data_IF_226183629741
#
_entry.id   IF_226183629741
#
_cell.length_a   1.000
_cell.length_b   1.000
_cell.length_c   1.000
_cell.angle_alpha   90.00
_cell.angle_beta   90.00
_cell.angle_gamma   90.00
#
_symmetry.space_group_name_H-M   'P 1'
#
loop_
_entity.id
_entity.type
_entity.pdbx_description
1 polymer ?
#
# COMPACT_ATOMS: atom_id res chain seq x y z
N UNK A 1 28.66 -4.10 17.73
CA UNK A 1 27.14 -3.65 17.07
C UNK A 1 26.92 -3.21 15.98
N UNK A 2 26.14 -3.52 15.05
CA UNK A 2 25.79 -3.10 13.36
C UNK A 2 25.65 -1.47 13.70
N UNK A 3 26.31 -0.36 12.63
CA UNK A 3 25.69 0.68 12.76
C UNK A 3 24.34 0.53 12.49
N UNK A 4 23.21 0.99 13.26
CA UNK A 4 22.32 1.39 13.15
C UNK A 4 21.10 2.45 11.56
N UNK A 5 20.12 1.92 11.13
CA UNK A 5 19.86 2.82 9.83
C UNK A 5 19.17 3.66 10.82
N UNK A 6 18.94 4.96 10.00
CA UNK A 6 18.55 6.29 10.50
C UNK A 6 17.03 6.01 9.95
N UNK A 7 15.79 6.45 10.15
CA UNK A 7 15.02 5.84 9.75
C UNK A 7 13.84 7.29 9.94
N UNK A 8 13.73 7.85 8.71
CA UNK A 8 12.52 8.91 8.98
C UNK A 8 11.19 8.60 8.53
N UNK A 9 10.02 9.27 9.37
CA UNK A 9 8.82 9.04 9.19
C UNK A 9 8.21 10.13 8.40
N UNK A 10 7.64 9.78 6.97
CA UNK A 10 7.41 10.94 6.39
C UNK A 10 5.83 10.78 6.23
N UNK A 11 5.07 11.93 7.06
CA UNK A 11 3.58 11.48 7.07
C UNK A 11 3.12 10.80 8.78
N UNK A 12 2.91 11.70 9.48
CA UNK A 12 2.10 10.92 10.68
C UNK A 12 0.62 11.02 10.97
N UNK A 13 0.04 10.28 9.85
CA UNK A 13 -1.09 9.70 10.16
C UNK A 13 -1.02 8.20 10.69
N UNK A 14 -2.88 8.00 10.70
CA UNK A 14 -2.84 6.58 11.35
C UNK A 14 -1.66 5.65 11.03
N UNK A 15 -0.92 5.03 9.71
CA UNK A 15 -0.56 4.32 9.16
C UNK A 15 1.30 4.77 9.48
N UNK A 16 1.21 5.80 9.66
CA UNK A 16 3.08 6.28 9.59
C UNK A 16 2.86 6.59 11.27
N UNK A 17 2.05 6.47 11.75
CA UNK A 17 2.21 6.45 13.50
C UNK A 17 2.47 5.31 14.13
N UNK A 18 1.74 4.40 13.11
CA UNK A 18 2.11 2.79 14.07
C UNK A 18 3.22 2.32 13.25
N UNK A 19 3.73 2.70 11.63
CA UNK A 19 5.02 2.43 11.47
C UNK A 19 6.03 2.98 11.84
N UNK A 20 6.01 4.09 12.71
CA UNK A 20 7.07 4.64 13.24
C UNK A 20 7.42 3.84 14.85
N UNK A 21 6.23 3.34 15.25
CA UNK A 21 6.35 2.92 16.89
C UNK A 21 7.08 1.48 16.25
N UNK A 22 6.59 0.59 15.61
CA UNK A 22 7.12 -0.54 14.84
C UNK A 22 8.94 -0.33 14.75
N UNK A 23 9.01 0.58 14.52
CA UNK A 23 10.70 1.10 13.82
C UNK A 23 11.21 1.18 15.70
N UNK A 24 10.67 1.75 16.36
CA UNK A 24 11.47 2.00 17.92
C UNK A 24 11.55 0.66 18.42
N UNK A 25 10.63 -1.10 17.40
CA UNK A 25 11.05 -2.08 18.51
C UNK A 25 12.36 -2.79 17.58
N UNK A 26 12.78 -2.55 16.65
CA UNK A 26 13.56 -2.86 15.75
C UNK A 26 14.69 -2.02 16.17
N UNK A 27 15.90 -2.98 16.96
CA UNK A 27 17.48 -2.98 17.47
C UNK A 27 18.19 -2.49 16.57
N UNK A 28 18.21 -2.97 15.11
CA UNK A 28 18.72 -2.45 13.87
C UNK A 28 18.76 -1.29 13.46
N UNK A 29 17.59 -0.84 13.79
CA UNK A 29 17.05 0.50 13.23
C UNK A 29 16.89 1.82 14.47
N UNK A 30 17.04 3.33 13.67
CA UNK A 30 16.78 4.40 15.02
C UNK A 30 15.71 5.50 14.54
N UNK A 31 15.14 5.91 14.69
CA UNK A 31 14.06 6.23 14.24
C UNK A 31 14.69 7.84 14.72
N UNK A 32 15.18 8.96 13.31
CA UNK A 32 15.84 10.21 13.67
C UNK A 32 14.65 11.53 13.21
N UNK A 33 13.31 11.57 12.74
CA UNK A 33 12.97 12.71 12.54
C UNK A 33 11.69 11.95 12.13
N UNK A 34 10.72 12.82 12.10
CA UNK A 34 9.13 13.16 11.54
C UNK A 34 8.68 14.01 10.97
N UNK A 35 8.19 14.03 9.55
CA UNK A 35 8.01 15.12 8.85
C UNK A 35 6.19 15.10 9.03
N UNK A 36 5.54 15.97 8.85
CA UNK A 36 3.82 15.94 8.84
C UNK A 36 3.77 17.55 8.57
N UNK A 37 2.63 18.13 7.50
CA UNK A 37 2.41 19.09 7.12
C UNK A 37 1.25 19.88 7.94
N UNK A 38 0.90 18.81 9.38
CA UNK A 38 -0.42 19.31 9.93
C UNK A 38 0.02 19.96 10.82
N UNK A 39 -0.50 21.50 10.93
CA UNK A 39 -0.34 22.44 12.18
C UNK A 39 -0.25 21.58 13.72
N UNK A 40 -1.41 21.22 13.91
CA UNK A 40 -1.61 20.34 15.30
C UNK A 40 -0.23 19.51 15.86
N UNK A 41 0.41 19.44 14.73
CA UNK A 41 1.58 18.43 14.63
C UNK A 41 2.82 18.70 15.19
N UNK A 42 3.17 19.67 13.97
CA UNK A 42 4.32 20.91 13.89
C UNK A 42 4.65 21.34 15.48
N UNK A 43 6.06 20.91 15.39
CA UNK A 43 6.84 21.15 16.99
C UNK A 43 6.64 20.56 17.73
N UNK A 44 5.44 19.53 18.15
CA UNK A 44 5.12 18.43 18.73
C UNK A 44 6.61 17.55 18.66
N UNK A 45 6.48 17.00 20.01
CA UNK A 45 7.59 15.85 20.33
C UNK A 45 7.29 14.78 20.04
N UNK A 46 7.78 13.88 18.76
CA UNK A 46 7.54 12.81 18.23
C UNK A 46 7.03 11.69 18.72
N UNK A 47 7.52 11.09 20.52
CA UNK A 47 7.35 10.69 21.12
C UNK A 47 5.99 11.31 21.72
N UNK A 48 5.02 11.96 22.03
CA UNK A 48 4.20 12.71 22.10
C UNK A 48 3.29 11.87 21.28
N UNK A 49 3.56 12.61 20.14
CA UNK A 49 2.51 11.90 18.87
C UNK A 49 2.55 10.53 18.52
N UNK A 50 3.14 9.70 19.29
CA UNK A 50 3.58 8.04 19.02
C UNK A 50 2.72 8.10 20.32
N UNK A 51 2.46 8.83 21.33
CA UNK A 51 1.39 8.03 22.30
C UNK A 51 2.53 7.57 23.14
N UNK A 52 3.55 7.73 23.37
CA UNK A 52 4.85 7.07 24.31
C UNK A 52 4.66 8.09 25.51
N UNK A 53 5.23 7.53 26.57
CA UNK A 53 5.14 7.71 28.19
C UNK A 53 6.82 8.32 28.69
N UNK A 54 7.47 8.46 27.18
CA UNK A 54 8.45 9.07 27.17
C UNK A 54 9.04 10.30 25.66
N UNK A 55 9.90 11.22 26.20
CA UNK A 55 10.23 11.94 24.89
C UNK A 55 11.43 11.61 23.92
N UNK A 56 11.10 11.68 23.06
CA UNK A 56 12.17 11.27 21.87
C UNK A 56 13.04 12.05 21.48
N UNK A 57 12.87 13.57 22.03
CA UNK A 57 13.20 14.69 21.82
C UNK A 57 13.81 15.07 20.13
N UNK A 58 12.65 14.62 19.87
CA UNK A 58 12.87 14.85 18.27
C UNK A 58 11.31 15.82 17.50
N UNK A 59 11.57 17.11 17.71
CA UNK A 59 10.59 17.69 17.21
C UNK A 59 9.70 17.31 15.67
N UNK A 60 8.64 17.15 15.36
CA UNK A 60 7.42 17.10 14.39
C UNK A 60 8.40 18.36 13.25
N UNK A 61 8.63 18.25 12.23
CA UNK A 61 8.34 19.84 11.40
C UNK A 61 7.91 19.53 9.75
N UNK A 62 6.96 20.23 9.64
CA UNK A 62 6.43 20.80 7.81
C UNK A 62 7.79 21.01 6.85
N UNK A 63 8.92 20.85 7.27
CA UNK A 63 10.01 21.44 6.95
C UNK A 63 11.11 20.16 6.23
N UNK A 64 10.56 19.41 4.97
CA UNK A 64 11.04 18.08 4.87
C UNK A 64 12.39 18.03 4.52
N UNK A 65 12.94 19.30 4.20
CA UNK A 65 14.07 19.35 3.45
C UNK A 65 15.45 19.67 4.49
N UNK A 66 14.89 20.60 5.28
CA UNK A 66 15.49 20.58 6.71
C UNK A 66 15.50 19.16 7.05
N UNK A 67 15.01 18.53 7.82
CA UNK A 67 14.62 17.44 8.44
C UNK A 67 15.70 16.21 7.48
N UNK A 68 15.62 16.34 6.54
CA UNK A 68 16.30 15.09 5.63
C UNK A 68 17.96 15.53 5.73
N UNK A 69 17.94 16.87 5.39
CA UNK A 69 19.74 17.02 5.71
C UNK A 69 20.37 17.47 6.87
N UNK A 70 19.39 17.27 7.97
CA UNK A 70 20.10 17.34 9.20
C UNK A 70 20.34 15.90 10.15
N UNK A 71 19.28 15.21 9.67
CA UNK A 71 19.43 13.92 10.22
C UNK A 71 20.10 13.36 9.20
N UNK A 72 20.24 13.19 7.91
CA UNK A 72 20.78 12.38 6.88
C UNK A 72 20.55 10.86 7.11
N UNK A 73 19.26 10.80 6.57
CA UNK A 73 18.50 9.62 6.74
C UNK A 73 18.90 8.87 5.59
N UNK A 74 18.79 7.35 6.35
CA UNK A 74 19.04 6.27 4.99
C UNK A 74 17.78 5.86 4.80
N UNK A 75 16.98 5.78 5.37
CA UNK A 75 15.47 5.19 4.78
C UNK A 75 14.40 6.54 5.04
N UNK A 76 13.49 6.25 4.47
CA UNK A 76 12.25 7.49 4.50
C UNK A 76 10.68 6.39 4.01
N UNK A 77 10.26 5.88 5.24
CA UNK A 77 9.21 5.94 5.71
C UNK A 77 8.25 6.82 4.80
N UNK A 78 7.56 6.36 3.97
CA UNK A 78 6.33 7.36 3.14
C UNK A 78 4.85 7.24 3.39
N UNK A 79 4.32 7.87 3.97
CA UNK A 79 2.83 7.42 4.06
C UNK A 79 1.45 8.30 3.94
N UNK A 80 1.91 9.13 3.16
CA UNK A 80 1.13 10.88 2.54
C UNK A 80 -0.07 10.38 1.74
N UNK A 81 0.06 10.01 0.61
CA UNK A 81 -1.06 9.53 0.17
C UNK A 81 -0.71 9.00 -1.35
N UNK A 82 -1.97 8.02 -2.17
CA UNK A 82 -1.98 7.01 -2.89
C UNK A 82 -1.26 7.64 -4.39
N UNK A 83 -1.20 9.18 -4.67
CA UNK A 83 -1.83 9.36 -6.34
C UNK A 83 0.15 9.94 -6.57
N UNK A 84 0.64 9.49 -7.19
CA UNK A 84 1.72 9.94 -7.52
C UNK A 84 2.08 11.33 -7.95
N UNK A 85 1.45 11.79 -9.07
CA UNK A 85 1.01 13.05 -9.29
C UNK A 85 1.04 14.28 -7.81
N UNK A 86 0.44 13.43 -6.48
CA UNK A 86 0.60 14.04 -5.53
C UNK A 86 1.64 14.24 -4.37
N UNK A 87 2.04 13.10 -4.76
CA UNK A 87 3.69 12.59 -3.88
C UNK A 87 4.66 13.02 -4.30
N UNK A 88 4.81 12.99 -5.56
CA UNK A 88 6.53 13.10 -6.64
C UNK A 88 6.91 14.20 -5.93
N UNK A 89 7.00 15.36 -5.71
CA UNK A 89 8.09 16.29 -5.51
C UNK A 89 8.02 15.67 -3.51
N UNK A 90 7.27 14.81 -3.01
CA UNK A 90 8.07 14.69 -1.95
C UNK A 90 9.43 13.27 -2.32
N UNK A 91 8.90 12.10 -2.95
CA UNK A 91 10.08 11.45 -3.11
C UNK A 91 10.87 12.21 -4.12
N UNK A 92 10.92 13.10 -4.84
CA UNK A 92 12.27 14.24 -5.25
C UNK A 92 13.13 15.18 -3.86
N UNK A 93 12.63 15.39 -3.17
CA UNK A 93 13.13 16.11 -1.78
C UNK A 93 13.86 15.06 -0.99
N UNK A 94 13.03 13.64 -0.82
CA UNK A 94 13.85 12.43 -0.13
C UNK A 94 15.23 11.34 -0.88
N UNK A 95 14.79 11.29 -2.16
CA UNK A 95 16.38 11.14 -3.08
C UNK A 95 16.89 11.48 -3.77
N UNK A 96 16.91 13.08 -3.41
CA UNK A 96 17.97 14.09 -3.42
C UNK A 96 18.99 14.19 -2.28
N UNK A 97 18.27 14.06 -0.98
CA UNK A 97 19.29 14.03 0.31
C UNK A 97 19.62 12.63 0.28
N UNK A 98 19.61 11.41 -0.51
CA UNK A 98 20.44 10.35 -0.86
C UNK A 98 19.58 9.16 -0.04
N UNK A 99 18.28 9.24 0.39
CA UNK A 99 17.34 8.78 1.53
C UNK A 99 16.69 7.37 0.08
N UNK A 100 17.07 6.31 0.93
CA UNK A 100 15.98 5.47 -0.15
C UNK A 100 14.55 5.06 0.43
N UNK A 101 13.47 4.86 -0.08
CA UNK A 101 12.03 5.22 0.55
C UNK A 101 11.39 4.28 0.14
N UNK A 102 10.72 4.26 1.22
CA UNK A 102 9.45 2.95 1.32
C UNK A 102 8.72 3.61 1.57
N UNK A 103 7.32 3.15 0.31
CA UNK A 103 6.15 4.32 0.49
C UNK A 103 4.67 2.74 0.61
N UNK A 104 4.05 3.81 1.28
CA UNK A 104 2.46 3.00 0.91
C UNK A 104 1.50 3.85 -0.04
N UNK A 105 2.12 4.34 -0.81
CA UNK A 105 1.60 5.05 -2.19
C UNK A 105 1.27 3.99 -3.46
N UNK A 106 -0.18 3.67 -3.30
CA UNK A 106 -0.36 2.24 -3.92
C UNK A 106 -0.23 2.27 -5.60
N UNK A 107 -0.19 3.79 -6.04
CA UNK A 107 0.61 3.88 -7.36
C UNK A 107 1.75 3.78 -7.53
N UNK A 108 2.46 3.42 -6.63
CA UNK A 108 4.17 3.33 -6.51
C UNK A 108 4.39 1.90 -6.58
N UNK A 109 3.55 0.76 -6.40
CA UNK A 109 4.18 -0.38 -6.27
C UNK A 109 4.09 -1.27 -7.34
N UNK A 110 3.33 -0.60 -8.74
CA UNK A 110 4.02 -1.10 -9.98
C UNK A 110 3.58 -0.15 -11.18
N UNK A 111 4.13 1.18 -11.24
CA UNK A 111 3.98 2.21 -11.59
C UNK A 111 4.42 2.62 -13.30
N UNK A 112 4.78 1.23 -13.80
CA UNK A 112 5.70 0.84 -15.01
C UNK A 112 5.01 1.59 -16.00
N UNK A 113 3.84 1.12 -16.12
CA UNK A 113 2.40 0.70 -17.36
C UNK A 113 1.86 2.08 -16.87
N UNK A 114 1.47 2.31 -15.52
CA UNK A 114 0.77 3.58 -15.41
C UNK A 114 1.50 4.95 -16.00
N UNK A 115 1.99 5.14 -15.31
CA UNK A 115 3.51 6.12 -15.91
C UNK A 115 4.79 6.30 -16.20
N UNK A 116 4.98 5.76 -17.71
CA UNK A 116 6.35 5.13 -17.64
C UNK A 116 7.66 6.26 -17.76
N UNK A 117 6.84 8.02 -17.41
CA UNK A 117 7.55 8.91 -17.99
C UNK A 117 8.01 9.67 -16.34
N UNK A 118 6.85 9.35 -15.49
CA UNK A 118 7.33 9.22 -13.94
C UNK A 118 8.65 7.78 -13.31
N UNK A 119 7.83 7.06 -13.72
CA UNK A 119 8.93 5.59 -13.92
C UNK A 119 10.18 6.02 -14.26
N UNK A 120 10.45 6.63 -15.29
CA UNK A 120 11.86 6.77 -15.98
C UNK A 120 12.47 8.14 -15.41
N UNK A 121 12.00 9.32 -15.02
CA UNK A 121 12.29 10.39 -14.19
C UNK A 121 12.50 9.43 -12.92
N UNK A 122 11.70 9.10 -12.08
CA UNK A 122 12.54 8.73 -10.57
C UNK A 122 13.34 7.82 -10.68
N UNK A 123 13.38 6.75 -11.55
CA UNK A 123 14.83 5.80 -11.50
C UNK A 123 15.61 6.51 -12.17
N UNK A 124 15.91 7.46 -12.41
CA UNK A 124 17.14 8.37 -12.65
C UNK A 124 17.31 9.28 -12.14
N UNK A 125 16.28 9.38 -10.79
CA UNK A 125 16.81 10.18 -9.85
C UNK A 125 17.18 9.33 -8.99
N UNK A 126 16.97 8.97 -8.46
CA UNK A 126 17.20 7.54 -7.32
C UNK A 126 18.42 6.72 -7.69
N UNK A 127 19.08 6.76 -8.97
CA UNK A 127 20.31 6.44 -9.33
C UNK A 127 21.01 7.12 -9.16
N UNK A 128 21.32 8.40 -9.48
CA UNK A 128 22.30 9.51 -9.06
C UNK A 128 22.64 10.00 -8.29
N UNK A 129 21.13 10.01 -6.87
CA UNK A 129 21.81 9.73 -5.40
C UNK A 129 22.25 8.62 -4.60
N UNK A 130 22.51 7.33 -5.52
CA UNK A 130 22.46 6.22 -5.00
C UNK A 130 21.31 5.59 -4.03
N UNK A 131 19.95 6.34 -4.35
CA UNK A 131 19.14 5.60 -3.36
C UNK A 131 18.40 4.76 -4.19
N UNK A 132 17.41 3.84 -3.39
CA UNK A 132 16.33 2.80 -3.74
C UNK A 132 14.90 3.35 -3.36
N UNK A 133 13.96 3.34 -4.42
CA UNK A 133 12.81 3.26 -4.01
C UNK A 133 11.90 2.30 -4.15
N UNK A 134 10.37 2.30 -3.73
CA UNK A 134 9.64 1.12 -4.08
C UNK A 134 8.52 1.46 -3.22
N UNK A 135 7.55 0.59 -3.88
CA UNK A 135 6.20 0.80 -3.49
C UNK A 135 5.53 -0.56 -2.75
N UNK A 136 4.64 -0.13 -1.64
CA UNK A 136 4.65 -1.52 -1.10
C UNK A 136 3.50 -1.27 0.28
N UNK A 137 2.44 -2.13 0.20
CA UNK A 137 1.84 -2.35 1.18
C UNK A 137 1.07 -3.57 1.22
N UNK A 138 0.19 -3.64 2.01
CA UNK A 138 -0.74 -5.31 2.26
C UNK A 138 -1.81 -5.50 0.79
N UNK A 139 -2.07 -4.83 0.36
CA UNK A 139 -2.77 -4.63 -1.07
C UNK A 139 -2.61 -3.42 -1.86
N UNK A 140 -2.04 -2.97 -2.61
CA UNK A 140 -1.14 -3.31 -3.37
C UNK A 140 0.48 -3.92 -2.62
N UNK A 141 1.15 -5.12 -2.92
CA UNK A 141 2.77 -5.62 -2.09
C UNK A 141 2.52 -6.70 -1.31
N UNK A 142 1.11 -7.69 -1.08
CA UNK A 142 0.98 -8.77 -0.73
C UNK A 142 -0.02 -9.81 -1.13
N UNK A 143 -1.50 -9.65 -0.45
CA UNK A 143 -2.40 -10.11 -0.66
C UNK A 143 -2.72 -10.52 -2.15
N UNK A 144 -2.94 -9.81 -3.15
CA UNK A 144 -3.34 -9.96 -4.40
C UNK A 144 -2.45 -9.97 -5.50
N UNK A 145 -0.89 -9.75 -5.09
CA UNK A 145 -0.15 -9.54 -6.09
C UNK A 145 1.12 -10.63 -5.58
N UNK A 146 2.17 -10.45 -4.43
CA UNK A 146 3.29 -11.23 -4.47
C UNK A 146 2.86 -12.54 -3.97
N UNK A 147 1.68 -12.46 -2.63
CA UNK A 147 1.46 -13.82 -2.45
C UNK A 147 1.08 -14.68 -3.79
N UNK A 148 -0.06 -14.38 -5.03
CA UNK A 148 -0.19 -14.86 -6.10
C UNK A 148 1.23 -15.18 -6.63
N UNK A 149 2.05 -14.70 -6.77
CA UNK A 149 3.60 -14.70 -7.47
C UNK A 149 4.33 -15.76 -6.66
N UNK A 150 3.57 -16.20 -5.49
CA UNK A 150 4.67 -16.93 -4.56
C UNK A 150 4.24 -18.41 -4.75
N UNK A 151 2.54 -18.50 -5.06
CA UNK A 151 2.17 -19.25 -5.49
C UNK A 151 2.07 -20.23 -6.36
N UNK A 152 2.26 -19.33 -7.51
CA UNK A 152 2.72 -19.48 -9.07
C UNK A 152 4.10 -20.07 -9.24
N UNK A 153 4.92 -20.28 -8.31
CA UNK A 153 5.97 -20.80 -8.29
C UNK A 153 6.35 -22.18 -8.45
N UNK A 154 5.24 -23.13 -8.12
CA UNK A 154 5.21 -23.88 -7.89
C UNK A 154 4.58 -24.72 -9.00
N UNK A 155 3.80 -23.88 -10.32
CA UNK A 155 3.07 -24.40 -11.27
C UNK A 155 4.06 -24.65 -12.19
N UNK A 156 4.23 -25.93 -13.34
CA UNK A 156 4.63 -25.57 -14.53
C UNK A 156 3.93 -25.14 -15.81
N UNK A 157 2.59 -24.96 -15.83
CA UNK A 157 1.95 -24.12 -16.51
C UNK A 157 1.01 -23.59 -15.75
N UNK A 158 0.47 -22.13 -15.97
CA UNK A 158 -0.57 -21.32 -15.76
C UNK A 158 -1.56 -20.82 -16.92
N UNK A 159 -2.71 -21.07 -16.87
CA UNK A 159 -3.82 -20.34 -17.73
C UNK A 159 -4.53 -19.49 -17.00
N UNK A 160 -4.75 -19.34 -15.50
CA UNK A 160 -6.14 -18.20 -15.61
C UNK A 160 -5.20 -17.89 -13.87
N UNK A 161 -5.53 -16.99 -13.37
CA UNK A 161 -5.56 -16.82 -11.84
C UNK A 161 -6.36 -15.79 -11.51
N UNK A 162 -7.13 -15.89 -10.34
CA UNK A 162 -8.14 -15.27 -9.29
C UNK A 162 -7.54 -14.86 -8.26
N UNK A 163 -7.43 -13.60 -7.94
CA UNK A 163 -7.53 -13.62 -6.45
C UNK A 163 -8.85 -12.66 -5.58
N UNK A 164 -9.13 -13.09 -4.65
CA UNK A 164 -10.14 -12.67 -4.10
C UNK A 164 -9.51 -12.01 -2.24
N UNK A 165 -9.93 -10.69 -2.24
CA UNK A 165 -9.90 -10.14 -0.59
C UNK A 165 -11.25 -9.60 -0.17
N UNK A 166 -11.52 -10.45 0.87
CA UNK A 166 -12.92 -10.22 1.51
C UNK A 166 -12.56 -9.58 3.32
N UNK A 167 -13.11 -8.05 2.96
CA UNK A 167 -12.37 -7.57 4.62
C UNK A 167 -13.56 -6.50 5.19
N UNK A 168 -13.60 -6.79 6.27
CA UNK A 168 -14.91 -6.01 7.33
C UNK A 168 -14.18 -4.75 7.64
N UNK A 169 -14.80 -3.52 7.09
CA UNK A 169 -14.52 -2.34 7.23
C UNK A 169 -14.75 -1.48 8.62
N UNK A 170 -15.52 -2.58 9.20
CA UNK A 170 -16.32 -1.96 10.33
C UNK A 170 -14.86 -1.18 11.83
N UNK A 171 -14.13 -2.61 11.76
CA UNK A 171 -13.02 -2.45 12.56
C UNK A 171 -12.02 -1.81 12.12
N UNK A 172 -12.54 -0.47 10.69
CA UNK A 172 -10.89 0.48 10.28
C UNK A 172 -11.57 1.23 10.34
N UNK A 173 -10.68 2.08 10.96
CA UNK A 173 -10.94 4.03 10.53
C UNK A 173 -11.49 4.51 9.82
N UNK A 174 -12.34 5.62 10.22
CA UNK A 174 -13.13 6.29 9.91
C UNK A 174 -12.70 6.91 8.32
N UNK A 175 -11.38 7.52 8.11
CA UNK A 175 -10.93 7.89 6.83
C UNK A 175 -11.13 6.42 5.49
N UNK A 176 -10.83 5.63 6.23
CA UNK A 176 -11.05 4.31 5.03
C UNK A 176 -12.80 4.10 4.66
N UNK A 177 -13.52 3.84 6.05
CA UNK A 177 -14.61 3.70 5.71
C UNK A 177 -15.60 4.87 4.67
N UNK A 178 -15.22 6.18 5.08
CA UNK A 178 -15.23 7.15 3.86
C UNK A 178 -14.61 6.94 2.56
N UNK A 179 -13.46 6.50 2.02
CA UNK A 179 -12.75 5.81 0.79
C UNK A 179 -13.68 4.69 -0.21
N UNK A 180 -14.67 4.02 0.92
CA UNK A 180 -15.36 2.92 0.16
C UNK A 180 -16.52 3.38 -0.06
N UNK A 181 -16.86 4.81 0.76
CA UNK A 181 -18.59 5.11 0.51
C UNK A 181 -19.18 4.76 1.65
N UNK A 182 -18.79 4.25 2.91
CA UNK A 182 -19.72 3.96 3.46
C UNK A 182 -20.98 4.85 3.77
N UNK A 183 -22.08 5.20 3.76
CA UNK A 183 -23.23 5.39 4.83
C UNK A 183 -23.35 6.80 3.20
N UNK A 184 -23.01 6.10 2.04
CA UNK A 184 -23.83 7.27 0.41
C UNK A 184 -24.88 6.50 0.44
N UNK A 185 -25.53 7.41 -0.58
CA UNK A 185 -26.94 7.03 -1.48
C UNK A 185 -26.03 6.05 -2.44
N UNK A 186 -26.31 5.14 -3.16
CA UNK A 186 -26.27 4.68 -4.83
C UNK A 186 -25.77 5.66 -5.75
N UNK A 187 -26.45 6.73 -5.31
CA UNK A 187 -26.77 7.99 -6.59
C UNK A 187 -25.56 8.52 -6.01
N UNK A 188 -24.90 9.59 -5.26
CA UNK A 188 -23.58 10.00 -4.75
C UNK A 188 -22.45 9.06 -5.00
N UNK A 189 -22.59 7.69 -4.38
CA UNK A 189 -21.50 6.81 -4.82
C UNK A 189 -20.83 6.22 -6.43
N UNK A 190 -22.15 6.40 -6.86
CA UNK A 190 -22.05 6.50 -8.74
C UNK A 190 -21.32 7.68 -9.06
N UNK A 191 -21.57 8.86 -8.61
CA UNK A 191 -21.10 10.15 -8.53
C UNK A 191 -19.79 10.38 -8.72
N UNK A 192 -19.58 10.07 -7.78
CA UNK A 192 -17.90 9.82 -6.85
C UNK A 192 -16.84 9.13 -7.68
N UNK A 193 -17.65 7.58 -7.76
CA UNK A 193 -16.48 7.01 -8.66
C UNK A 193 -15.91 7.93 -10.07
N UNK A 194 -17.56 7.77 -10.73
CA UNK A 194 -16.66 8.18 -11.83
C UNK A 194 -16.31 9.72 -11.93
N UNK A 195 -15.95 10.29 -10.62
CA UNK A 195 -15.17 11.63 -10.53
C UNK A 195 -13.77 11.29 -10.12
N UNK A 196 -13.36 9.89 -9.78
CA UNK A 196 -12.25 8.99 -9.75
C UNK A 196 -11.92 9.58 -8.32
N UNK A 197 -13.55 10.17 -7.31
CA UNK A 197 -12.99 11.04 -6.00
C UNK A 197 -13.28 9.30 -4.99
N UNK A 198 -13.50 8.23 -5.31
CA UNK A 198 -13.69 7.15 -4.43
C UNK A 198 -13.74 5.94 -5.38
N UNK A 199 -13.14 4.96 -4.17
CA UNK A 199 -12.49 3.62 -4.89
C UNK A 199 -11.17 3.25 -3.72
N UNK A 200 -10.99 1.88 -4.48
CA UNK A 200 -9.80 1.15 -4.29
C UNK A 200 -8.65 1.46 -5.11
N UNK A 201 -7.17 2.08 -4.81
CA UNK A 201 -6.10 2.15 -5.43
C UNK A 201 -5.11 0.52 -5.94
N UNK A 202 -4.77 0.32 -6.81
CA UNK A 202 -3.66 -0.61 -6.27
C UNK A 202 -4.34 -1.94 -6.99
N UNK A 203 -5.48 -2.05 -7.82
CA UNK A 203 -6.11 -3.19 -7.96
C UNK A 203 -5.63 -3.16 -9.32
N UNK A 204 -5.96 -2.79 -9.84
CA UNK A 204 -4.74 -2.41 -11.66
C UNK A 204 -3.40 -2.80 -11.49
N UNK A 205 -2.12 -2.21 -10.62
CA UNK A 205 -1.02 -1.98 -10.81
C UNK A 205 -0.57 -4.09 -9.90
N UNK A 206 -1.67 -4.10 -8.61
CA UNK A 206 -1.10 -5.60 -8.62
C UNK A 206 -1.87 -7.11 -9.64
N UNK A 207 -2.50 -6.27 -11.12
CA UNK A 207 -3.11 -7.04 -12.25
C UNK A 207 -2.01 -6.60 -13.09
N UNK A 208 -1.12 -5.53 -13.41
CA UNK A 208 -0.18 -5.04 -14.20
C UNK A 208 1.22 -6.15 -13.78
N UNK A 209 1.42 -6.14 -12.13
CA UNK A 209 2.55 -6.60 -11.76
C UNK A 209 2.34 -8.12 -12.43
N UNK A 210 1.38 -8.85 -11.66
CA UNK A 210 1.05 -10.20 -12.09
C UNK A 210 0.97 -10.59 -13.39
N UNK A 211 0.75 -9.99 -14.72
CA UNK A 211 0.41 -9.89 -15.82
C UNK A 211 2.35 -10.22 -16.64
N UNK A 212 2.90 -9.28 -15.96
CA UNK A 212 4.31 -9.26 -16.39
C UNK A 212 5.60 -9.53 -15.92
N UNK A 213 5.10 -10.55 -15.01
CA UNK A 213 5.73 -11.21 -13.80
C UNK A 213 5.92 -12.81 -14.34
N UNK A 214 4.25 -13.35 -14.78
CA UNK A 214 3.83 -14.25 -14.99
C UNK A 214 3.60 -14.36 -16.93
N UNK A 215 4.56 -13.01 -17.31
CA UNK A 215 4.81 -13.16 -19.12
C UNK A 215 2.50 -13.82 -19.80
N UNK A 216 1.86 -12.94 -18.91
CA UNK A 216 0.63 -12.68 -19.73
C UNK A 216 0.62 -11.63 -20.32
N UNK A 217 0.07 -11.61 -21.84
CA UNK A 217 0.06 -10.73 -22.75
C UNK A 217 -1.98 -10.52 -22.99
N UNK A 218 -2.44 -9.21 -22.79
CA UNK A 218 -4.09 -9.22 -22.88
C UNK A 218 -4.08 -8.06 -23.47
N UNK A 219 -5.13 -8.38 -24.43
CA UNK A 219 -5.41 -7.10 -24.81
C UNK A 219 -6.58 -5.69 -24.43
N UNK A 220 -7.25 -6.68 -23.12
CA UNK A 220 -8.37 -6.07 -22.89
C UNK A 220 -7.75 -5.66 -21.09
N UNK A 221 -8.63 -4.60 -20.69
CA UNK A 221 -8.23 -4.39 -19.36
C UNK A 221 -9.46 -4.07 -18.76
N UNK A 222 -10.72 -4.62 -17.89
CA UNK A 222 -11.66 -4.14 -17.81
C UNK A 222 -11.17 -3.90 -16.12
N UNK A 223 -12.43 -2.66 -15.85
CA UNK A 223 -11.63 -2.14 -14.14
C UNK A 223 -14.05 -1.76 -13.62
N UNK A 224 -13.94 -2.20 -12.79
CA UNK A 224 -14.88 -1.59 -12.24
C UNK A 224 -15.35 -1.77 -10.81
N UNK A 225 -15.98 -0.81 -10.20
CA UNK A 225 -15.98 -0.39 -8.67
C UNK A 225 -17.33 -0.14 -8.79
N UNK A 226 -18.36 -0.91 -8.00
CA UNK A 226 -19.74 -0.99 -7.83
C UNK A 226 -19.75 -0.88 -6.57
N UNK A 227 -20.94 -0.59 -6.56
CA UNK A 227 -21.48 -0.17 -4.74
C UNK A 227 -21.93 -1.53 -3.73
N UNK A 228 -21.25 -2.13 -2.47
CA UNK A 228 -21.98 -3.08 -1.93
C UNK A 228 -23.07 -2.55 -0.94
N UNK A 229 -24.15 -2.66 -1.21
CA UNK A 229 -25.48 -2.20 -0.41
C UNK A 229 -26.07 -3.01 0.64
N UNK A 230 -25.96 -2.08 1.38
CA UNK A 230 -26.38 -3.24 2.93
C UNK A 230 -27.75 -3.45 3.13
N UNK A 231 -28.00 -4.43 3.62
CA UNK A 231 -29.05 -5.17 3.48
C UNK A 231 -30.13 -5.28 4.92
N UNK A 232 -29.15 -4.21 5.93
CA UNK A 232 -29.94 -4.12 7.09
C UNK A 232 -29.00 -2.59 7.40
N UNK A 233 -29.29 -1.95 8.65
CA UNK A 233 -28.62 -0.66 9.24
C UNK A 233 -27.20 -1.39 10.10
N UNK A 234 -26.41 -0.64 9.86
CA UNK A 234 -24.79 -1.33 10.85
C UNK A 234 -24.60 -0.20 11.72
N UNK A 235 -24.66 -0.22 13.09
CA UNK A 235 -23.64 0.80 13.58
C UNK A 235 -22.06 0.66 13.79
N UNK A 236 -21.23 1.30 13.08
CA UNK A 236 -19.78 1.19 13.93
C UNK A 236 -19.68 2.23 14.92
N UNK A 237 -18.20 2.41 15.08
CA UNK A 237 -17.63 3.44 16.30
C UNK A 237 -18.00 4.83 16.15
N UNK A 238 -17.98 5.14 14.35
CA UNK A 238 -17.55 6.20 13.50
C UNK A 238 -18.64 6.50 13.02
N UNK A 239 -19.44 6.01 12.47
CA UNK A 239 -20.72 6.26 11.52
C UNK A 239 -21.90 4.74 11.66
N UNK A 240 -22.91 5.20 11.13
CA UNK A 240 -24.34 4.46 10.90
C UNK A 240 -24.18 4.44 9.28
N UNK A 241 -24.38 3.17 8.82
CA UNK A 241 -24.99 2.60 7.31
C UNK A 241 -26.55 2.29 7.45
N UNK A 242 -27.30 3.25 6.89
CA UNK A 242 -29.17 3.18 6.61
C UNK A 242 -28.97 1.63 5.52
N UNK A 243 -29.80 0.89 6.12
CA UNK A 243 -30.59 -0.14 5.08
C UNK A 243 -30.63 0.61 3.63
N UNK A 244 -30.12 0.03 2.74
CA UNK A 244 -30.13 0.33 1.58
C UNK A 244 -29.25 1.36 1.24
N UNK A 245 -28.37 2.28 1.94
CA UNK A 245 -27.46 2.66 1.52
C UNK A 245 -25.93 1.78 1.20
N UNK A 246 -25.22 2.25 0.83
CA UNK A 246 -23.79 2.18 0.44
C UNK A 246 -23.18 1.53 1.59
N UNK A 247 -22.47 0.46 1.67
CA UNK A 247 -21.57 -0.33 2.75
C UNK A 247 -20.21 -0.29 2.73
N UNK A 248 -19.97 -0.35 1.17
CA UNK A 248 -18.67 -0.52 0.73
C UNK A 248 -18.11 -0.64 -0.99
N UNK A 249 -17.07 -1.37 -1.43
CA UNK A 249 -16.58 -1.20 -2.39
C UNK A 249 -16.90 -2.56 -2.79
N UNK A 250 -17.26 -3.42 -3.99
CA UNK A 250 -16.66 -4.30 -4.97
C UNK A 250 -15.99 -3.87 -6.38
N UNK A 251 -14.82 -3.85 -5.62
CA UNK A 251 -13.83 -3.01 -6.87
C UNK A 251 -13.30 -4.82 -7.66
N UNK A 252 -13.21 -4.56 -9.16
CA UNK A 252 -12.89 -5.91 -9.92
C UNK A 252 -11.74 -5.36 -10.76
N UNK A 253 -10.74 -5.89 -11.21
CA UNK A 253 -10.11 -6.03 -12.16
C UNK A 253 -9.86 -6.96 -13.17
N UNK A 254 -9.69 -6.73 -13.97
CA UNK A 254 -9.25 -8.39 -15.43
C UNK A 254 -8.93 -8.07 -16.30
N UNK A 255 -7.82 -8.83 -16.55
CA UNK A 255 -7.21 -9.11 -17.78
C UNK A 255 -8.03 -10.47 -18.94
N UNK A 256 -8.14 -9.72 -20.28
CA UNK A 256 -8.55 -10.59 -21.23
C UNK A 256 -7.57 -10.30 -22.19
N UNK A 257 -7.31 -11.51 -23.34
CA UNK A 257 -6.63 -11.59 -24.38
C UNK A 257 -7.66 -12.63 -25.30
N UNK A 258 -8.33 -11.63 -26.54
CA UNK A 258 -9.40 -11.83 -27.08
C UNK A 258 -10.44 -12.37 -26.51
N UNK A 259 -11.28 -12.09 -25.60
CA UNK A 259 -11.70 -12.00 -24.78
C UNK A 259 -12.08 -13.25 -23.59
N UNK A 260 -10.96 -13.64 -23.71
CA UNK A 260 -10.99 -14.98 -22.11
C UNK A 260 -9.78 -14.39 -21.54
N UNK A 261 -10.77 -14.73 -20.05
CA UNK A 261 -10.74 -14.24 -18.51
C UNK A 261 -8.91 -14.90 -17.89
N UNK A 262 -8.16 -14.08 -18.34
CA UNK A 262 -6.72 -14.81 -18.03
C UNK A 262 -6.49 -14.07 -16.47
N UNK A 263 -6.73 -12.70 -16.00
CA UNK A 263 -6.28 -12.75 -14.70
C UNK A 263 -7.97 -12.17 -14.14
N UNK A 264 -7.83 -12.28 -13.16
CA UNK A 264 -9.03 -11.73 -11.81
C UNK A 264 -8.99 -11.18 -10.68
N UNK A 265 -8.86 -9.68 -10.63
CA UNK A 265 -8.78 -9.25 -9.23
C UNK A 265 -10.12 -8.95 -8.37
N UNK A 266 -10.40 -9.21 -7.42
CA UNK A 266 -11.70 -9.08 -6.81
C UNK A 266 -11.32 -8.48 -4.94
N UNK A 267 -11.64 -7.05 -5.10
CA UNK A 267 -11.63 -6.25 -3.82
C UNK A 267 -13.22 -6.35 -2.99
N UNK A 268 -13.65 -7.31 -1.99
CA UNK A 268 -14.29 -6.87 -1.14
C UNK A 268 -14.37 -6.06 -0.37
N UNK A 269 -14.60 -4.76 -0.21
CA UNK A 269 -14.59 -4.22 1.18
C UNK A 269 -15.47 -3.37 1.64
N UNK A 270 -16.01 -4.01 2.86
CA UNK A 270 -17.07 -2.89 3.29
C UNK A 270 -17.88 -3.17 4.80
N UNK A 271 -18.61 -2.44 5.58
CA UNK A 271 -19.04 -1.86 6.61
C UNK A 271 -20.10 -3.83 6.79
N UNK A 272 -19.72 -4.59 7.89
CA UNK A 272 -20.44 -5.82 8.24
C UNK A 272 -19.96 -6.94 7.25
N UNK A 273 -18.52 -6.95 6.40
CA UNK A 273 -18.36 -8.11 5.85
C UNK A 273 -17.78 -9.11 6.71
N UNK A 274 -19.14 -10.46 6.47
CA UNK A 274 -18.81 -11.39 6.63
C UNK A 274 -17.65 -12.29 6.39
N UNK A 275 -17.26 -13.61 7.07
CA UNK A 275 -15.80 -14.48 6.31
C UNK A 275 -14.77 -13.31 5.70
N UNK A 276 -14.32 -12.68 6.33
CA UNK A 276 -13.05 -12.33 6.05
C UNK A 276 -11.62 -13.12 5.51
N UNK A 277 -11.42 -12.90 4.02
CA UNK A 277 -10.79 -13.65 3.57
C UNK A 277 -9.24 -13.20 2.55
N UNK A 278 -8.30 -13.82 2.07
CA UNK A 278 -7.72 -13.45 1.23
C UNK A 278 -7.24 -14.84 0.35
N UNK A 279 -7.93 -15.23 -0.63
CA UNK A 279 -7.41 -15.98 -1.93
C UNK A 279 -7.17 -16.06 -2.79
N UNK A 280 -5.73 -17.31 -3.12
CA UNK A 280 -5.41 -17.52 -4.76
C UNK A 280 -5.92 -18.85 -5.29
N UNK A 281 -6.36 -18.80 -6.34
CA UNK A 281 -6.86 -19.64 -7.24
C UNK A 281 -6.22 -19.63 -8.61
N UNK A 282 -5.44 -20.22 -8.36
CA UNK A 282 -4.74 -20.84 -10.22
C UNK A 282 -5.07 -22.03 -11.01
N UNK A 283 -5.53 -21.48 -12.02
CA UNK A 283 -5.81 -22.78 -12.92
C UNK A 283 -5.04 -23.19 -13.62
N UNK A 284 -3.51 -24.54 -13.63
CA UNK A 284 -2.45 -24.58 -14.16
C UNK A 284 -2.34 -26.04 -13.56
N UNK A 285 -1.13 -26.41 -13.71
CA UNK A 285 -0.31 -27.70 -13.76
C UNK A 285 0.55 -27.35 -12.48
N UNK A 286 0.61 -27.89 -11.21
CA UNK A 286 -0.66 -28.79 -10.59
C UNK A 286 -1.56 -27.40 -10.92
N UNK A 287 -3.24 -27.45 -10.35
CA UNK A 287 -4.17 -26.62 -9.33
C UNK A 287 -3.65 -26.01 -8.63
N UNK A 288 -3.72 -24.59 -7.54
CA UNK A 288 -3.64 -24.02 -6.55
C UNK A 288 -4.98 -23.69 -6.01
N UNK A 289 -5.14 -23.35 -4.97
CA UNK A 289 -6.20 -23.09 -4.03
C UNK A 289 -5.99 -22.43 -2.92
N UNK A 290 -5.56 -21.87 -2.36
CA UNK A 290 -5.26 -20.70 -1.35
C UNK A 290 -6.13 -20.13 -0.83
N UNK A 291 -6.45 -20.53 0.50
CA UNK A 291 -7.44 -19.64 1.15
C UNK A 291 -6.90 -19.17 2.87
N UNK A 292 -6.16 -17.64 3.29
CA UNK A 292 -6.01 -17.04 4.59
C UNK A 292 -7.55 -17.01 5.15
N UNK A 293 -7.92 -17.67 6.22
CA UNK A 293 -8.46 -17.57 6.98
C UNK A 293 -8.81 -16.40 7.69
N UNK A 294 -9.78 -16.08 7.86
CA UNK A 294 -10.17 -14.76 8.76
C UNK A 294 -9.30 -13.37 8.03
N UNK A 295 -8.23 -13.55 6.95
CA UNK A 295 -8.07 -12.48 5.93
C UNK A 295 -6.82 -11.72 6.93
N UNK A 296 -5.88 -11.15 5.73
CA UNK A 296 -4.78 -10.81 6.27
C UNK A 296 -5.51 -9.29 6.68
N UNK A 297 -5.47 -8.73 8.16
CA UNK A 297 -5.38 -7.12 8.70
C UNK A 297 -4.78 -6.21 8.26
N UNK A 298 -5.55 -5.15 7.37
CA UNK A 298 -4.66 -4.27 6.50
C UNK A 298 -3.60 -3.58 7.23
N UNK A 299 -4.32 -3.12 7.92
CA UNK A 299 -3.30 -1.77 8.45
C UNK A 299 -1.81 -2.36 8.91
N UNK A 300 -2.25 -3.51 9.94
CA UNK A 300 -0.89 -4.18 10.80
C UNK A 300 0.03 -5.04 9.93
N UNK A 301 -0.68 -5.59 8.23
CA UNK A 301 0.28 -6.12 7.19
C UNK A 301 0.82 -4.90 6.34
N UNK A 302 0.04 -3.48 6.06
CA UNK A 302 1.17 -2.62 5.44
C UNK A 302 1.64 -2.37 6.71
N UNK A 303 1.78 -1.71 7.46
CA UNK A 303 2.89 -1.32 8.53
C UNK A 303 4.37 -2.47 8.14
N UNK A 304 3.84 -3.49 8.71
CA UNK A 304 4.68 -4.80 8.63
C UNK A 304 5.29 -4.81 7.26
N UNK A 305 5.03 -5.17 6.59
CA UNK A 305 5.67 -4.71 4.90
C UNK A 305 6.02 -3.68 4.59
N UNK A 306 6.03 -2.42 5.27
CA UNK A 306 6.97 -1.49 4.96
C UNK A 306 8.45 -1.45 5.57
N UNK A 307 8.02 -1.88 6.77
CA UNK A 307 9.41 -2.18 7.94
C UNK A 307 10.28 -3.36 7.70
N UNK A 308 9.02 -4.46 7.08
CA UNK A 308 10.26 -5.86 6.89
C UNK A 308 10.85 -5.74 5.17
N UNK A 309 10.70 -4.12 4.41
CA UNK A 309 11.22 -4.31 3.20
C UNK A 309 12.55 -3.43 3.79
N UNK A 310 12.98 -3.15 4.63
CA UNK A 310 14.24 -2.28 4.71
C UNK A 310 15.33 -3.19 4.52
N UNK A 311 15.62 -4.10 4.61
CA UNK A 311 16.64 -4.44 5.07
C UNK A 311 16.61 -4.97 3.27
N UNK A 312 16.28 -5.79 2.33
CA UNK A 312 16.17 -5.98 1.28
C UNK A 312 16.48 -4.87 0.44
N UNK A 313 15.79 -3.58 0.42
CA UNK A 313 16.15 -1.99 -0.04
C UNK A 313 17.17 -1.37 0.14
N UNK A 314 17.80 -1.76 1.84
CA UNK A 314 18.89 -1.28 1.93
C UNK A 314 19.77 -1.79 1.24
N UNK A 315 20.15 -2.93 0.61
CA UNK A 315 20.75 -3.90 0.23
C UNK A 315 20.78 -3.81 -1.60
N UNK A 316 19.45 -3.21 -1.96
CA UNK A 316 19.12 -3.16 -3.33
C UNK A 316 19.93 -2.39 -4.37
N UNK A 317 20.48 -2.24 -5.55
CA UNK A 317 20.97 -1.65 -6.44
C UNK A 317 20.10 -0.31 -6.66
N UNK A 318 20.49 1.10 -6.61
CA UNK A 318 19.90 2.29 -6.68
C UNK A 318 18.80 2.24 -7.77
N UNK A 319 17.87 3.34 -8.09
CA UNK A 319 16.94 3.13 -8.79
C UNK A 319 15.38 2.78 -8.30
N UNK A 320 14.26 2.91 -8.99
CA UNK A 320 12.94 2.72 -8.58
C UNK A 320 12.98 0.89 -9.31
N UNK A 321 12.58 0.11 -8.51
CA UNK A 321 12.16 -1.25 -8.24
C UNK A 321 11.21 -1.22 -7.45
N UNK A 322 10.65 -2.62 -7.73
CA UNK A 322 9.13 -3.10 -6.98
C UNK A 322 9.51 -4.70 -6.03
N UNK A 323 8.62 -4.64 -5.48
CA UNK A 323 8.97 -5.71 -4.33
C UNK A 323 8.55 -7.27 -4.96
N UNK A 324 8.27 -6.78 -6.36
CA UNK A 324 8.14 -8.52 -7.34
C UNK A 324 9.67 -8.31 -7.42
N UNK A 325 10.84 -7.44 -7.27
CA UNK A 325 11.60 -7.74 -8.12
C UNK A 325 12.76 -7.74 -6.69
N UNK A 326 12.18 -7.87 -5.66
CA UNK A 326 13.39 -7.45 -4.99
C UNK A 326 13.67 -8.88 -4.23
N UNK A 327 14.38 -9.71 -2.98
CA UNK A 327 14.49 -10.83 -2.48
C UNK A 327 12.82 -10.71 -1.33
N UNK A 328 12.31 -11.61 -1.23
CA UNK A 328 11.11 -11.84 -0.26
C UNK A 328 12.01 -10.58 1.09
N UNK A 329 10.92 -10.24 1.62
CA UNK A 329 11.01 -9.09 2.72
C UNK A 329 10.24 -10.27 3.84
N UNK A 330 11.17 -10.40 4.80
CA UNK A 330 10.68 -11.40 5.60
C UNK A 330 10.95 -10.33 6.95
N UNK A 331 10.10 -10.82 7.80
CA UNK A 331 10.09 -10.89 9.42
C UNK A 331 12.28 -10.72 9.92
N UNK A 332 12.20 -9.60 10.55
CA UNK A 332 13.80 -9.61 10.91
C UNK A 332 13.45 -8.99 12.59
N UNK A 333 14.71 -9.30 13.43
CA UNK A 333 14.56 -9.23 15.07
C UNK A 333 15.56 -7.67 14.82
#
# INVERSE_FOLDING_TARGET
MGTQLKVVQYGLGPIGIEAAKLVLQKKSLKLVGGIDIDPSKVGVDLGDALGLNSKLNISISNDAQKVLNETQADIVLHSTGSFLSKVEEQFKMCLQAGASIISSCEELFYPYRRDSEFSSRIDKLAKENRATIIGTGVNPGFSMDVLVLTMSGVCTAIQKIEATRVSDASKRRLPLQKKIGAGLTPVEFRNLVRQGKLGHIGLVESLYAIADKIGFEFDELKETIDPQISSKTIETEYLTVQQGEVAGILHVAKALKNGVELIKLELQMFVGAEKERDSVKIEGEPPIHLNVEGGIFGDTATIARMINAIPVVSNASPGLTTVVELPLATYFK
#
